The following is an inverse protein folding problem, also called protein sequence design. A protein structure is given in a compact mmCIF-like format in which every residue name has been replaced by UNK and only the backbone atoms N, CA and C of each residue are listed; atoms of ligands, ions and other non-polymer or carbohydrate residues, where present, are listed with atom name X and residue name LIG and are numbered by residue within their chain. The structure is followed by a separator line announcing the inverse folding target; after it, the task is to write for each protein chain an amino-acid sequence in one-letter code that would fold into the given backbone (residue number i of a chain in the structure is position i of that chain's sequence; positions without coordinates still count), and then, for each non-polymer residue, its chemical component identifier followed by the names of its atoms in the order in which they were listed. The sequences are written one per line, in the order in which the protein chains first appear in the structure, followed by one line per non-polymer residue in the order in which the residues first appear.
data_IF_786424390164
#
_entry.id   IF_786424390164
#
_cell.length_a   1.000
_cell.length_b   1.000
_cell.length_c   1.000
_cell.angle_alpha   90.00
_cell.angle_beta   90.00
_cell.angle_gamma   90.00
#
_symmetry.space_group_name_H-M   'P 1'
#
loop_
_entity.id
_entity.type
_entity.pdbx_description
1 polymer ?
#
# COMPACT_ATOMS: atom_id res chain seq x y z
N UNK A 1 7.45 6.40 -13.64
CA UNK A 1 5.92 6.98 -14.23
C UNK A 1 7.07 6.95 -15.64
N UNK A 2 6.22 6.94 -16.95
CA UNK A 2 6.69 7.56 -18.20
C UNK A 2 7.43 8.49 -18.46
N UNK A 3 7.45 9.97 -17.68
CA UNK A 3 7.71 10.70 -17.61
C UNK A 3 9.00 10.84 -16.19
N UNK A 4 9.31 9.69 -16.00
CA UNK A 4 10.42 9.73 -14.97
C UNK A 4 10.10 10.19 -13.93
N UNK A 5 8.78 10.79 -12.97
CA UNK A 5 8.53 10.93 -12.03
C UNK A 5 8.07 9.49 -11.21
N UNK A 6 8.12 9.94 -9.87
CA UNK A 6 7.69 8.71 -8.55
C UNK A 6 6.40 9.14 -8.44
N UNK A 7 6.35 8.02 -8.27
CA UNK A 7 3.97 8.06 -7.43
C UNK A 7 4.40 7.47 -5.85
N UNK A 8 4.27 7.91 -4.90
CA UNK A 8 4.13 7.24 -3.67
C UNK A 8 2.64 6.92 -3.47
N UNK A 9 2.40 5.59 -3.36
CA UNK A 9 1.29 4.92 -3.17
C UNK A 9 0.97 4.34 -1.67
N UNK A 10 -0.11 4.95 -1.17
CA UNK A 10 -0.26 4.36 0.41
C UNK A 10 -1.61 3.83 0.26
N UNK A 11 -1.90 2.89 1.10
CA UNK A 11 -3.50 2.18 1.58
C UNK A 11 -3.33 1.84 3.14
N UNK A 12 -4.27 1.84 3.69
CA UNK A 12 -4.06 1.07 5.39
C UNK A 12 -5.18 -0.28 5.66
N UNK A 13 -4.74 -0.70 6.30
CA UNK A 13 -5.26 -2.18 6.87
C UNK A 13 -4.99 -2.36 7.95
N UNK A 14 -5.49 -3.49 8.36
CA UNK A 14 -5.67 -3.96 9.50
C UNK A 14 -5.37 -5.48 9.75
N UNK A 15 -3.92 -5.32 10.29
CA UNK A 15 -2.74 -6.62 10.54
C UNK A 15 -4.08 -7.66 11.56
N UNK A 16 -4.21 -8.67 11.09
CA UNK A 16 -5.09 -9.69 11.69
C UNK A 16 -4.68 -10.92 11.76
N UNK A 17 -4.84 -11.69 12.85
CA UNK A 17 -4.82 -13.10 13.43
C UNK A 17 -5.08 -14.45 12.34
N UNK A 18 -5.57 -14.23 11.33
CA UNK A 18 -5.69 -14.59 10.45
C UNK A 18 -5.05 -16.34 9.94
N UNK A 19 -5.01 -17.18 9.15
CA UNK A 19 -4.80 -18.18 8.44
C UNK A 19 -3.47 -18.30 8.43
N UNK A 20 -2.34 -18.72 8.78
CA UNK A 20 -0.84 -18.72 8.33
C UNK A 20 -0.61 -19.92 7.28
N UNK A 21 -0.37 -19.71 6.38
CA UNK A 21 -0.25 -20.64 5.18
C UNK A 21 1.32 -21.68 5.82
N UNK A 22 1.41 -22.86 5.50
CA UNK A 22 2.43 -23.34 6.22
C UNK A 22 3.14 -23.78 4.74
N UNK A 23 3.94 -22.54 4.31
CA UNK A 23 4.62 -22.66 2.98
C UNK A 23 6.48 -22.43 3.39
N UNK A 24 6.17 -22.20 4.27
CA UNK A 24 7.98 -21.90 5.07
C UNK A 24 8.47 -20.42 5.08
N UNK A 25 7.63 -19.28 4.65
CA UNK A 25 8.23 -17.73 4.60
C UNK A 25 6.83 -17.25 6.35
N UNK A 26 7.31 -15.91 6.78
CA UNK A 26 6.57 -15.26 7.17
C UNK A 26 5.59 -14.75 6.58
N UNK A 27 4.59 -14.49 7.26
CA UNK A 27 3.31 -13.43 6.24
C UNK A 27 2.40 -13.31 7.71
N UNK A 28 2.25 -11.92 7.21
CA UNK A 28 1.02 -10.78 7.91
C UNK A 28 -0.56 -11.08 7.27
N UNK A 29 -1.26 -11.55 7.71
CA UNK A 29 -2.91 -11.90 7.20
C UNK A 29 -3.44 -9.95 7.42
N UNK A 30 -3.66 -9.79 6.08
CA UNK A 30 -4.02 -7.84 6.30
C UNK A 30 -5.40 -7.98 6.00
N UNK A 31 -6.61 -7.56 6.57
CA UNK A 31 -7.65 -7.29 6.53
C UNK A 31 -8.06 -5.36 6.00
N UNK A 32 -8.40 -5.21 4.60
CA UNK A 32 -8.88 -3.87 4.50
C UNK A 32 -9.83 -3.77 4.06
N UNK A 33 -10.11 -1.90 3.92
CA UNK A 33 -11.43 -1.67 4.33
C UNK A 33 -12.24 -2.24 2.90
N UNK A 34 -11.87 -1.94 1.71
CA UNK A 34 -12.24 -2.19 0.79
C UNK A 34 -12.58 -4.11 -0.16
N UNK A 35 -13.63 -4.12 -0.39
CA UNK A 35 -13.44 -5.57 -1.23
C UNK A 35 -12.36 -5.62 -2.16
N UNK A 36 -12.07 -6.81 -1.86
CA UNK A 36 -10.22 -7.13 -2.73
C UNK A 36 -10.31 -6.59 -3.88
N UNK A 37 -11.12 -7.42 -4.74
CA UNK A 37 -11.54 -6.62 -6.23
C UNK A 37 -11.70 -5.13 -6.41
N UNK A 38 -12.07 -4.48 -5.86
CA UNK A 38 -12.63 -3.02 -5.75
C UNK A 38 -11.00 -2.33 -5.60
N UNK A 39 -10.69 -3.02 -4.34
CA UNK A 39 -8.78 -2.41 -3.95
C UNK A 39 -8.03 -2.81 -4.65
N UNK A 40 -8.16 -3.85 -5.81
CA UNK A 40 -6.67 -4.45 -6.54
C UNK A 40 -7.54 -3.09 -7.50
N UNK A 41 -8.29 -3.46 -8.06
CA UNK A 41 -8.81 -2.69 -8.97
C UNK A 41 -8.05 -1.04 -9.16
N UNK A 42 -8.36 -0.26 -8.20
CA UNK A 42 -7.92 1.31 -8.18
C UNK A 42 -6.22 1.15 -7.47
N UNK A 43 -5.91 0.00 -6.67
CA UNK A 43 -4.77 -0.42 -6.84
C UNK A 43 -3.85 0.31 -7.88
N UNK A 44 -4.05 -1.08 -8.95
CA UNK A 44 -3.47 -1.53 -9.73
C UNK A 44 -3.46 -0.07 -11.03
N UNK A 45 -4.60 0.47 -10.73
CA UNK A 45 -4.89 1.50 -12.17
C UNK A 45 -3.77 2.73 -11.77
N UNK A 46 -3.07 2.83 -10.65
CA UNK A 46 -1.56 3.42 -10.62
C UNK A 46 -0.13 2.85 -10.92
N UNK A 47 -0.93 2.05 -11.34
CA UNK A 47 0.80 1.16 -11.91
C UNK A 47 2.18 0.81 -10.90
N UNK A 48 1.41 0.34 -9.98
CA UNK A 48 2.24 -0.46 -8.57
C UNK A 48 2.74 -1.19 -9.09
N UNK A 49 4.41 -1.34 -7.91
CA UNK A 49 5.29 -2.68 -7.65
C UNK A 49 4.97 -3.89 -6.90
N UNK A 50 5.09 -4.93 -6.89
CA UNK A 50 4.75 -5.69 -6.10
C UNK A 50 5.03 -5.83 -4.48
N UNK A 51 6.34 -5.09 -5.11
CA UNK A 51 6.62 -4.92 -3.07
C UNK A 51 6.25 -3.37 -2.46
N UNK A 52 6.21 -3.67 -1.32
CA UNK A 52 5.50 -2.90 -0.22
C UNK A 52 6.59 -2.78 1.06
N UNK A 53 6.04 -1.19 1.44
CA UNK A 53 7.01 -1.20 3.02
C UNK A 53 5.50 -1.10 3.72
N UNK A 54 5.38 -1.88 5.02
CA UNK A 54 4.55 -1.62 5.87
C UNK A 54 5.15 -0.90 6.62
N UNK A 55 4.67 -0.18 8.00
CA UNK A 55 4.30 0.61 9.12
C UNK A 55 3.20 0.16 10.09
N UNK A 56 3.52 0.11 11.28
CA UNK A 56 2.39 -0.10 12.01
C UNK A 56 1.96 1.34 12.47
N UNK A 57 0.29 1.28 12.26
CA UNK A 57 -0.14 2.91 12.47
C UNK A 57 -0.68 2.99 11.17
N UNK A 58 -1.69 4.39 11.32
CA UNK A 58 -2.46 4.85 10.03
C UNK A 58 -1.82 5.96 10.00
N UNK A 59 -0.65 5.69 8.73
CA UNK A 59 0.49 7.39 8.82
C UNK A 59 0.87 7.81 7.61
N UNK A 60 -0.73 7.57 6.89
CA UNK A 60 -0.66 7.79 5.46
C UNK A 60 0.10 9.47 5.15
N UNK A 61 -0.95 9.94 6.16
CA UNK A 61 -0.72 11.65 6.38
C UNK A 61 0.95 12.42 6.23
N UNK A 62 1.55 11.72 7.26
CA UNK A 62 3.01 11.39 6.97
C UNK A 62 3.91 11.28 6.06
N UNK A 63 3.44 10.24 5.49
CA UNK A 63 3.93 9.60 3.86
C UNK A 63 3.76 10.09 2.62
N UNK A 64 2.43 11.20 2.96
CA UNK A 64 2.02 12.02 1.66
C UNK A 64 3.40 13.37 1.88
N UNK A 65 3.38 13.86 3.05
CA UNK A 65 4.26 15.32 3.44
C UNK A 65 5.78 14.98 2.93
N UNK A 66 6.59 13.49 3.65
CA UNK A 66 7.50 12.96 3.08
C UNK A 66 7.65 13.31 1.27
N UNK A 67 6.57 12.34 0.62
CA UNK A 67 6.45 12.56 -1.00
C UNK A 67 6.35 13.78 -1.31
N UNK A 68 5.62 14.66 -1.01
CA UNK A 68 5.58 16.17 -1.02
C UNK A 68 6.71 16.57 -1.36
N UNK A 69 7.75 16.75 0.26
CA UNK A 69 9.30 17.07 0.37
C UNK A 69 10.12 16.24 -0.69
N UNK A 70 10.03 15.46 -0.82
CA UNK A 70 10.69 14.69 -2.57
C UNK A 70 10.66 15.08 -3.58
N UNK A 71 9.55 15.79 -3.85
CA UNK A 71 8.83 16.35 -5.09
C UNK A 71 7.86 15.02 -5.18
N UNK A 72 7.20 14.51 -5.22
CA UNK A 72 6.89 13.21 -5.78
C UNK A 72 5.28 13.13 -5.41
N UNK A 73 4.66 12.65 -6.45
CA UNK A 73 3.10 12.54 -6.36
C UNK A 73 2.99 11.58 -5.73
N UNK A 74 1.89 11.18 -5.24
CA UNK A 74 1.08 10.72 -4.26
C UNK A 74 -0.36 10.45 -4.33
N UNK A 75 -0.36 9.46 -4.32
CA UNK A 75 -1.84 8.53 -4.01
C UNK A 75 -2.33 8.13 -2.88
N UNK A 76 -3.37 7.60 -2.32
CA UNK A 76 -4.20 6.96 -1.18
C UNK A 76 -5.55 6.09 -2.03
N UNK A 77 -5.18 5.00 -1.92
CA UNK A 77 -6.35 4.44 -2.26
C UNK A 77 -6.60 3.51 -1.07
N UNK A 78 -7.87 3.78 -0.58
CA UNK A 78 -8.31 3.49 1.05
C UNK A 78 -9.99 2.91 0.74
#
# INVERSE_FOLDING_TARGET
TEDGKLLAISNQGMATDGEILRIGNTMTPVKFDKKPTHFMNEWFAHGPTHHVAMSVGHNTSQFQKVATLMGWDFASVT
#
